data_IF_683557980730
#
_entry.id   IF_683557980730
#
_cell.length_a   1.000
_cell.length_b   1.000
_cell.length_c   1.000
_cell.angle_alpha   90.00
_cell.angle_beta   90.00
_cell.angle_gamma   90.00
#
_symmetry.space_group_name_H-M   'P 1'
#
loop_
_entity.id
_entity.type
_entity.pdbx_description
1 polymer ?
#
# COMPACT_ATOMS: atom_id res chain seq x y z
N UNK A 1 -1.82 -15.68 28.82
CA UNK A 1 -1.18 -15.31 28.27
C UNK A 1 -0.93 -15.59 26.77
N UNK A 2 -1.16 -15.05 25.84
CA UNK A 2 -1.05 -15.35 24.12
C UNK A 2 0.80 -15.85 24.35
N UNK A 3 0.99 -17.30 23.85
CA UNK A 3 2.33 -17.62 23.85
C UNK A 3 2.90 -16.91 22.50
N UNK A 4 4.20 -16.34 22.49
CA UNK A 4 4.68 -15.66 21.88
C UNK A 4 4.36 -16.22 20.33
N UNK A 5 4.94 -17.49 20.12
CA UNK A 5 5.16 -18.01 19.26
C UNK A 5 3.37 -18.35 18.37
N UNK A 6 2.13 -18.22 18.64
CA UNK A 6 1.02 -18.23 18.45
C UNK A 6 0.67 -16.76 18.16
N UNK A 7 1.19 -15.95 18.92
CA UNK A 7 1.08 -14.67 18.43
C UNK A 7 1.75 -14.33 17.06
N UNK A 8 3.08 -14.39 17.12
CA UNK A 8 3.98 -14.59 15.76
C UNK A 8 2.98 -15.28 14.52
N UNK A 9 2.76 -16.69 14.25
CA UNK A 9 2.19 -17.19 13.57
C UNK A 9 0.75 -17.07 13.21
N UNK A 10 -0.04 -16.00 14.26
CA UNK A 10 -1.03 -15.59 13.62
C UNK A 10 -0.81 -14.20 13.14
N UNK A 11 0.28 -13.07 13.44
CA UNK A 11 0.35 -12.06 12.37
C UNK A 11 0.71 -12.72 11.18
N UNK A 12 2.01 -13.36 11.16
CA UNK A 12 2.41 -13.28 10.03
C UNK A 12 1.27 -14.62 8.98
N UNK A 13 0.32 -15.29 9.12
CA UNK A 13 -0.61 -16.08 8.08
C UNK A 13 -1.46 -14.57 8.12
N UNK A 14 -1.66 -13.67 9.29
CA UNK A 14 -2.97 -12.75 8.22
C UNK A 14 -1.68 -11.97 7.35
N UNK A 15 -0.49 -11.25 7.60
CA UNK A 15 -0.01 -10.81 6.69
C UNK A 15 0.43 -11.09 5.08
N UNK A 16 0.38 -12.39 5.00
CA UNK A 16 0.89 -12.98 3.82
C UNK A 16 -0.48 -12.88 2.60
N UNK A 17 -1.68 -12.92 2.93
CA UNK A 17 -2.56 -12.72 1.87
C UNK A 17 -2.75 -10.91 1.59
N UNK A 18 -2.63 -10.14 2.79
CA UNK A 18 -2.54 -8.54 2.81
C UNK A 18 -1.62 -8.05 1.92
N UNK A 19 -0.65 -8.60 1.42
CA UNK A 19 0.57 -8.00 0.96
C UNK A 19 -0.34 -8.10 -0.75
N UNK A 20 -0.57 -8.77 -1.72
CA UNK A 20 -0.99 -8.95 -2.95
C UNK A 20 -2.85 -8.32 -2.40
N UNK A 21 -3.66 -8.82 -1.82
CA UNK A 21 -4.71 -7.74 -1.39
C UNK A 21 -4.88 -5.96 -1.80
N UNK A 22 -3.41 -5.58 -0.73
CA UNK A 22 -2.82 -4.22 -0.78
C UNK A 22 -2.56 -3.50 -2.13
N UNK A 23 -1.85 -4.53 -3.03
CA UNK A 23 -1.28 -4.81 -4.56
C UNK A 23 -2.73 -4.36 -5.58
N UNK A 24 -3.42 -5.65 -5.23
CA UNK A 24 -5.20 -5.52 -5.68
C UNK A 24 -5.83 -3.99 -5.58
N UNK A 25 -6.01 -4.19 -4.20
CA UNK A 25 -6.31 -2.82 -3.50
C UNK A 25 -6.22 -1.13 -4.39
N UNK A 26 -4.71 -1.06 -4.58
CA UNK A 26 -3.75 0.18 -5.14
C UNK A 26 -4.24 -0.15 -6.54
N UNK A 27 -4.63 -1.00 -7.52
CA UNK A 27 -4.69 -1.14 -8.74
C UNK A 27 -6.53 -1.31 -9.19
N UNK A 28 -6.84 -1.42 -8.61
CA UNK A 28 -8.43 -1.22 -8.01
C UNK A 28 -8.96 0.01 -7.90
N UNK A 29 -8.19 1.41 -7.09
CA UNK A 29 -8.03 2.49 -6.90
C UNK A 29 -7.78 2.85 -8.20
N UNK A 30 -6.81 2.77 -9.17
CA UNK A 30 -6.61 3.16 -10.52
C UNK A 30 -7.87 2.84 -11.69
N UNK A 31 -8.36 1.87 -12.10
CA UNK A 31 -9.64 1.08 -12.10
C UNK A 31 -10.33 1.69 -12.03
N UNK A 32 -10.77 2.09 -11.17
CA UNK A 32 -12.09 3.06 -10.60
C UNK A 32 -11.98 4.28 -10.71
N UNK A 33 -11.16 5.18 -10.70
CA UNK A 33 -10.90 6.91 -11.42
C UNK A 33 -11.11 6.23 -13.22
N UNK A 34 -10.71 5.43 -13.49
CA UNK A 34 -10.36 5.51 -15.06
C UNK A 34 -11.79 5.29 -15.58
N UNK A 35 -12.54 3.91 -15.38
CA UNK A 35 -13.97 3.73 -15.16
C UNK A 35 -15.36 5.53 -15.36
N UNK A 36 -14.70 5.96 -13.95
CA UNK A 36 -15.53 6.99 -13.64
C UNK A 36 -15.31 8.26 -14.97
N UNK A 37 -13.86 8.49 -15.16
CA UNK A 37 -13.80 9.13 -16.31
C UNK A 37 -14.10 8.55 -17.80
N UNK A 38 -14.66 7.20 -17.72
CA UNK A 38 -15.38 6.47 -19.50
C UNK A 38 -14.08 5.91 -19.91
N UNK A 39 -12.91 5.15 -19.25
CA UNK A 39 -12.44 4.50 -19.70
C UNK A 39 -12.09 3.20 -19.59
N UNK A 40 -11.91 1.90 -20.98
CA UNK A 40 -12.07 0.65 -20.61
C UNK A 40 -10.73 0.43 -19.80
N UNK A 41 -10.80 -0.81 -18.76
CA UNK A 41 -9.76 -0.91 -17.87
C UNK A 41 -8.65 -2.53 -18.31
N UNK A 42 -8.19 -2.66 -18.44
CA UNK A 42 -7.45 -4.65 -18.01
C UNK A 42 -6.60 -4.43 -17.00
N UNK A 43 -6.74 -5.57 -16.21
CA UNK A 43 -5.94 -5.09 -14.99
C UNK A 43 -4.74 -6.58 -15.26
N UNK A 44 -3.98 -6.18 -14.84
CA UNK A 44 -2.55 -7.13 -14.96
C UNK A 44 -2.25 -7.55 -13.64
N UNK A 45 -1.24 -8.70 -13.21
CA UNK A 45 -0.98 -8.74 -11.89
C UNK A 45 0.09 -7.86 -11.63
N UNK A 46 0.88 -6.94 -11.70
CA UNK A 46 1.72 -6.26 -11.30
C UNK A 46 1.27 -4.80 -11.37
N UNK A 47 0.24 -4.25 -12.76
CA UNK A 47 -0.20 -3.26 -12.86
C UNK A 47 -1.57 -2.97 -13.78
N UNK A 48 -2.41 -1.93 -14.07
CA UNK A 48 -3.25 -1.69 -14.89
C UNK A 48 -3.41 -1.19 -16.12
N UNK A 49 -3.63 -1.60 -17.60
CA UNK A 49 -3.66 -0.72 -18.26
C UNK A 49 -5.28 0.20 -18.79
N UNK A 50 -5.17 0.79 -19.44
CA UNK A 50 -6.17 2.10 -19.80
C UNK A 50 -6.47 2.38 -21.72
N UNK A 51 -7.35 1.93 -22.37
CA UNK A 51 -7.61 2.20 -22.99
C UNK A 51 -8.76 3.02 -23.44
N UNK A 52 -8.40 4.38 -24.16
CA UNK A 52 -10.06 5.03 -24.48
C UNK A 52 -10.67 4.04 -25.46
N UNK A 53 -11.72 4.30 -25.65
CA UNK A 53 -12.41 3.56 -26.54
C UNK A 53 -12.75 4.15 -27.84
N UNK A 54 -12.53 5.89 -27.82
CA UNK A 54 -12.81 6.49 -28.76
C UNK A 54 -11.65 7.49 -29.15
N UNK A 55 -10.88 7.83 -30.38
CA UNK A 55 -9.82 8.79 -30.73
C UNK A 55 -9.30 9.82 -29.37
N UNK A 56 -8.90 9.14 -28.28
CA UNK A 56 -8.25 9.29 -27.25
C UNK A 56 -6.63 10.12 -27.52
N UNK A 57 -6.21 11.07 -27.47
CA UNK A 57 -4.58 11.84 -27.63
C UNK A 57 -4.29 11.93 -26.10
N UNK A 58 -3.60 11.48 -25.53
CA UNK A 58 -2.96 11.91 -24.19
C UNK A 58 -2.08 13.34 -23.97
N UNK A 59 -2.16 13.72 -25.04
CA UNK A 59 -2.24 15.53 -24.94
C UNK A 59 -3.51 16.38 -24.88
N UNK A 60 -4.46 15.65 -24.96
CA UNK A 60 -5.82 16.00 -25.19
C UNK A 60 -6.34 16.70 -23.43
N UNK A 61 -6.05 16.00 -22.33
CA UNK A 61 -6.86 15.95 -21.00
C UNK A 61 -5.52 15.20 -20.51
N UNK A 62 -4.19 16.22 -19.78
CA UNK A 62 -3.14 15.41 -19.13
C UNK A 62 -3.93 15.93 -17.61
N UNK A 63 -5.07 15.88 -17.14
CA UNK A 63 -5.83 16.23 -16.23
C UNK A 63 -6.08 14.81 -15.46
N UNK A 64 -6.79 14.16 -16.45
CA UNK A 64 -7.33 12.45 -16.30
C UNK A 64 -6.63 11.70 -16.00
N UNK A 65 -5.16 11.48 -16.34
CA UNK A 65 -4.03 10.56 -15.99
C UNK A 65 -3.71 10.79 -14.56
N UNK A 66 -3.53 12.12 -14.33
CA UNK A 66 -3.49 12.54 -12.85
C UNK A 66 -4.10 12.21 -11.84
N UNK A 67 -5.32 12.31 -12.22
CA UNK A 67 -6.71 11.81 -11.61
C UNK A 67 -6.50 9.82 -11.45
N UNK A 68 -6.12 9.61 -12.24
CA UNK A 68 -5.81 7.78 -12.59
C UNK A 68 -4.76 7.72 -11.68
N UNK A 69 -3.31 8.33 -11.92
CA UNK A 69 -1.90 7.78 -11.20
C UNK A 69 -2.47 8.00 -9.86
N UNK A 70 -3.41 9.06 -9.69
CA UNK A 70 -3.53 9.52 -7.91
C UNK A 70 -4.74 8.74 -6.99
N UNK A 71 -5.08 7.52 -8.25
CA UNK A 71 -6.42 6.72 -7.59
C UNK A 71 -5.98 5.57 -6.72
N UNK A 72 -4.76 4.81 -7.13
CA UNK A 72 -3.79 3.66 -6.27
C UNK A 72 -3.71 4.39 -5.19
N UNK A 73 -2.88 5.04 -5.31
CA UNK A 73 -1.99 5.79 -3.30
C UNK A 73 -3.32 6.31 -2.80
N UNK A 74 -3.90 6.93 -3.42
CA UNK A 74 -5.65 7.44 -2.55
C UNK A 74 -6.03 6.02 -1.76
N UNK A 75 -6.13 5.25 -2.51
CA UNK A 75 -7.09 4.13 -2.13
C UNK A 75 -6.43 3.43 -1.09
N UNK A 76 -5.23 3.66 -1.06
CA UNK A 76 -4.31 2.48 -0.07
C UNK A 76 -3.89 3.25 1.33
N UNK A 77 -4.10 5.29 1.37
CA UNK A 77 -4.00 5.54 2.03
C UNK A 77 -5.46 6.04 2.90
N UNK A 78 -6.37 5.66 1.90
CA UNK A 78 -7.24 6.04 2.58
C UNK A 78 -8.03 4.66 3.75
N UNK A 79 -7.72 3.85 2.87
CA UNK A 79 -8.11 2.44 3.84
C UNK A 79 -6.77 2.33 5.49
N UNK A 80 -5.40 2.75 5.02
CA UNK A 80 -4.92 3.16 6.38
C UNK A 80 -5.11 4.40 6.71
N UNK A 81 -6.03 5.69 6.07
CA UNK A 81 -6.57 6.33 7.55
C UNK A 81 -7.62 5.85 8.42
N UNK A 82 -8.61 4.97 7.09
CA UNK A 82 -9.55 3.93 7.94
C UNK A 82 -9.17 3.44 9.11
N UNK A 83 -7.87 2.24 9.02
CA UNK A 83 -7.53 1.80 10.06
C UNK A 83 -7.26 2.31 11.37
N UNK A 84 -6.34 3.54 10.68
CA UNK A 84 -6.11 4.43 12.10
C UNK A 84 -6.89 4.88 12.93
N UNK A 85 -7.83 5.74 12.02
CA UNK A 85 -9.15 6.05 12.99
C UNK A 85 -9.94 5.12 13.96
N UNK A 86 -10.63 3.96 13.47
CA UNK A 86 -11.03 2.81 13.80
C UNK A 86 -9.48 2.50 15.25
N UNK A 87 -8.43 2.11 14.94
CA UNK A 87 -7.96 2.16 16.04
C UNK A 87 -7.96 2.84 17.11
N UNK A 88 -7.51 4.47 16.72
CA UNK A 88 -7.51 5.19 17.84
C UNK A 88 -9.20 5.30 18.71
N UNK A 89 -10.20 4.79 17.82
CA UNK A 89 -11.21 4.67 18.64
C UNK A 89 -11.15 3.13 19.82
N UNK A 90 -10.63 2.29 19.41
CA UNK A 90 -10.27 1.20 20.01
C UNK A 90 -9.37 1.14 21.43
N UNK A 91 -8.18 2.16 21.01
CA UNK A 91 -7.40 2.78 21.61
C UNK A 91 -7.95 3.11 23.08
N UNK A 92 -8.97 3.71 23.07
CA UNK A 92 -9.51 4.51 24.29
C UNK A 92 -10.12 3.43 25.47
N UNK A 93 -10.62 2.16 25.08
CA UNK A 93 -11.12 1.43 26.06
C UNK A 93 -9.85 0.53 26.87
N UNK A 94 -9.91 1.03 27.94
CA UNK A 94 -8.45 0.56 28.96
C UNK A 94 -7.65 -1.13 29.19
N UNK A 95 -8.97 -1.71 29.01
CA UNK A 95 -8.64 -2.68 29.40
C UNK A 95 -8.92 -3.95 28.57
N UNK A 96 -8.88 -3.49 27.45
CA UNK A 96 -9.06 -4.69 26.09
C UNK A 96 -8.19 -5.22 26.01
N UNK A 97 -7.86 -6.70 25.75
CA UNK A 97 -6.55 -7.59 25.16
C UNK A 97 -6.55 -7.14 23.91
N UNK A 98 -4.99 -7.21 23.23
CA UNK A 98 -5.03 -6.94 21.56
C UNK A 98 -5.74 -8.34 21.18
N UNK A 99 -7.05 -7.85 21.10
CA UNK A 99 -8.19 -8.80 20.29
C UNK A 99 -7.87 -8.54 18.78
N UNK A 100 -9.25 -9.70 18.09
CA UNK A 100 -8.90 -9.44 16.64
C UNK A 100 -9.55 -8.29 16.02
N UNK A 101 -10.29 -7.25 16.89
CA UNK A 101 -11.04 -6.25 16.29
C UNK A 101 -9.23 -4.75 16.05
N UNK A 102 -8.86 -4.92 17.14
CA UNK A 102 -6.93 -4.58 17.26
C UNK A 102 -6.04 -5.14 15.95
N UNK A 103 -6.36 -6.59 15.98
CA UNK A 103 -5.69 -6.93 14.74
C UNK A 103 -5.95 -6.39 13.55
N UNK A 104 -6.55 -6.44 13.19
CA UNK A 104 -7.71 -6.18 11.73
C UNK A 104 -7.34 -4.45 11.81
N UNK A 105 -8.04 -3.63 12.89
CA UNK A 105 -7.45 -2.11 12.75
C UNK A 105 -5.77 -1.75 12.22
N UNK A 106 -5.03 -2.66 12.97
CA UNK A 106 -3.71 -2.44 12.90
C UNK A 106 -3.50 -2.53 11.52
N UNK A 107 -3.77 -4.11 10.55
CA UNK A 107 -3.75 -4.27 9.67
C UNK A 107 -3.66 -3.21 8.26
N UNK A 108 -5.17 -2.98 8.86
CA UNK A 108 -5.71 -2.08 7.73
C UNK A 108 -5.05 -0.63 7.54
N UNK A 109 -4.33 0.00 9.27
CA UNK A 109 -3.53 1.30 9.39
C UNK A 109 -2.15 0.87 8.53
N UNK A 110 -1.83 -0.52 8.70
CA UNK A 110 -0.58 -0.40 7.78
C UNK A 110 -1.01 -0.86 6.15
N UNK A 111 -1.90 -0.43 5.88
CA UNK A 111 -1.77 0.08 4.07
C UNK A 111 -0.90 1.26 3.77
N UNK A 112 -0.73 2.01 4.86
CA UNK A 112 -0.12 3.51 4.61
C UNK A 112 1.60 2.86 4.46
N UNK A 113 1.99 1.83 4.83
CA UNK A 113 3.24 0.53 4.30
C UNK A 113 4.06 0.97 3.26
N UNK A 114 2.85 1.23 2.20
CA UNK A 114 2.83 0.61 0.67
C UNK A 114 3.92 2.25 0.41
N UNK A 115 3.95 3.04 0.97
CA UNK A 115 4.48 4.43 0.43
C UNK A 115 6.16 4.08 0.90
N UNK A 116 6.42 3.46 2.27
CA UNK A 116 7.53 2.74 2.52
C UNK A 116 8.24 1.70 1.88
N UNK A 117 7.67 1.11 1.19
CA UNK A 117 7.88 -0.11 0.21
C UNK A 117 7.97 0.55 -0.93
N UNK A 118 7.46 1.87 -1.65
CA UNK A 118 7.88 2.22 -2.95
C UNK A 118 9.40 2.94 -2.61
N UNK A 119 9.08 3.97 -2.00
CA UNK A 119 10.76 4.24 -1.40
C UNK A 119 11.70 3.32 -0.92
N UNK A 120 11.47 1.96 -0.63
CA UNK A 120 12.27 0.97 -0.87
C UNK A 120 12.73 0.69 -2.09
N UNK A 121 11.87 0.56 -2.91
CA UNK A 121 12.03 -0.03 -4.13
C UNK A 121 13.04 1.54 -5.01
N UNK A 122 12.57 2.57 -4.91
CA UNK A 122 13.30 3.61 -5.39
C UNK A 122 14.28 3.80 -4.91
N UNK A 123 15.08 3.28 -3.68
CA UNK A 123 16.37 3.61 -3.22
C UNK A 123 16.95 2.39 -4.06
N UNK A 124 16.95 1.08 -3.92
CA UNK A 124 17.06 0.59 -5.01
C UNK A 124 17.60 0.59 -6.44
N UNK A 125 16.64 0.93 -6.50
CA UNK A 125 16.58 1.96 -8.33
C UNK A 125 17.38 2.71 -8.72
N UNK A 126 17.36 3.77 -7.29
CA UNK A 126 18.41 4.68 -7.62
C UNK A 126 20.13 4.02 -7.42
N UNK A 127 20.79 3.26 -6.77
CA UNK A 127 21.58 2.57 -6.91
C UNK A 127 21.75 1.53 -7.64
N UNK A 128 21.74 1.47 -8.95
CA UNK A 128 22.62 1.81 -9.63
C UNK A 128 22.42 2.92 -11.09
N UNK A 129 21.14 2.65 -11.24
CA UNK A 129 20.38 3.89 -12.49
C UNK A 129 20.74 5.69 -12.49
N UNK A 130 20.58 5.79 -11.08
CA UNK A 130 20.32 7.05 -10.54
C UNK A 130 18.66 7.64 -11.26
N UNK A 131 17.77 7.05 -11.00
CA UNK A 131 16.45 6.94 -11.04
C UNK A 131 16.00 6.78 -9.88
N UNK A 132 14.57 7.44 -9.64
CA UNK A 132 14.13 7.50 -8.73
C UNK A 132 12.68 6.95 -8.90
N UNK A 133 12.77 6.12 -10.24
CA UNK A 133 11.86 5.02 -10.62
C UNK A 133 10.51 5.23 -11.24
N UNK A 134 9.37 4.20 -11.77
CA UNK A 134 8.20 4.80 -12.06
C UNK A 134 7.05 4.44 -10.65
N UNK A 135 7.05 4.85 -10.08
CA UNK A 135 6.29 4.84 -8.62
C UNK A 135 5.25 5.47 -9.07
N UNK A 136 4.19 5.51 -8.64
CA UNK A 136 2.88 6.80 -9.06
C UNK A 136 3.36 8.43 -8.50
N UNK A 137 3.63 8.46 -7.30
CA UNK A 137 3.98 9.68 -6.48
C UNK A 137 5.44 10.35 -7.48
N UNK A 138 6.43 9.37 -8.04
CA UNK A 138 7.61 9.85 -8.90
C UNK A 138 7.09 10.11 -10.38
N UNK A 139 5.68 9.51 -10.66
CA UNK A 139 5.17 9.93 -11.75
C UNK A 139 4.36 11.39 -11.58
N UNK A 140 3.89 11.33 -10.96
CA UNK A 140 2.85 12.75 -10.76
C UNK A 140 3.78 13.57 -10.26
N UNK A 141 5.04 13.64 -9.40
CA UNK A 141 6.01 14.73 -8.97
C UNK A 141 6.97 15.23 -10.50
N UNK A 142 6.83 14.08 -11.39
CA UNK A 142 7.32 14.92 -12.84
C UNK A 142 6.42 15.45 -13.79
N UNK A 143 5.09 14.71 -13.45
CA UNK A 143 3.96 15.53 -14.14
C UNK A 143 3.17 17.28 -13.25
N UNK A 144 3.95 17.24 -12.12
CA UNK A 144 3.96 18.86 -11.59
C UNK A 144 5.14 19.50 -11.68
N UNK A 145 6.04 19.34 -12.41
CA UNK A 145 6.91 20.23 -12.56
C UNK A 145 7.83 20.35 -11.34
N UNK A 146 7.71 19.13 -9.92
CA UNK A 146 8.57 18.65 -8.99
C UNK A 146 9.66 18.00 -9.01
N UNK A 147 10.46 18.21 -8.21
CA UNK A 147 12.00 17.49 -8.40
C UNK A 147 11.41 15.54 -8.05
N UNK A 148 12.26 15.32 -8.88
CA UNK A 148 11.93 13.42 -8.63
C UNK A 148 11.90 12.95 -7.39
N UNK A 149 11.04 12.42 -6.70
CA UNK A 149 11.33 11.54 -5.91
C UNK A 149 10.60 11.98 -4.31
N UNK A 150 10.59 13.91 -4.64
CA UNK A 150 9.90 14.56 -3.87
C UNK A 150 8.25 14.39 -3.17
N UNK A 151 7.46 13.88 -4.08
CA UNK A 151 5.97 13.42 -3.26
C UNK A 151 5.99 12.16 -2.68
N UNK A 152 7.14 11.28 -3.48
CA UNK A 152 7.44 9.94 -2.55
C UNK A 152 7.77 9.93 -0.86
N UNK A 153 9.22 10.86 -1.04
CA UNK A 153 9.75 11.22 0.08
C UNK A 153 8.65 11.89 1.55
N UNK A 154 7.74 12.79 0.83
CA UNK A 154 6.95 13.11 1.69
C UNK A 154 5.83 12.32 2.22
N UNK A 155 5.11 11.56 1.07
CA UNK A 155 4.45 10.35 1.22
C UNK A 155 4.97 9.48 2.05
N UNK A 156 6.18 8.98 2.00
CA UNK A 156 6.74 7.77 2.84
C UNK A 156 7.21 8.33 4.43
N UNK A 157 7.26 10.15 4.65
CA UNK A 157 7.18 10.26 5.88
C UNK A 157 6.06 10.27 6.31
N UNK A 158 5.25 10.64 5.85
CA UNK A 158 3.68 10.57 6.32
C UNK A 158 3.58 9.14 6.49
N UNK A 159 3.37 8.07 6.00
CA UNK A 159 3.78 6.76 5.84
C UNK A 159 4.30 6.45 7.62
N UNK A 160 5.84 6.45 7.72
CA UNK A 160 6.73 6.77 8.52
C UNK A 160 5.94 6.96 9.89
N UNK A 161 4.72 8.18 9.84
CA UNK A 161 4.35 8.46 11.25
C UNK A 161 3.20 7.48 11.14
N UNK A 162 2.40 6.54 10.45
CA UNK A 162 1.22 6.10 10.26
C UNK A 162 1.62 4.87 10.83
N UNK A 163 2.65 4.78 10.43
CA UNK A 163 3.26 2.76 10.68
C UNK A 163 3.48 3.16 12.37
N UNK A 164 4.57 4.29 12.53
CA UNK A 164 5.26 4.22 13.85
C UNK A 164 3.40 4.37 14.97
N UNK A 165 2.70 5.31 14.46
CA UNK A 165 1.27 5.32 15.20
C UNK A 165 0.85 3.76 15.46
N UNK A 166 0.93 3.12 14.76
CA UNK A 166 0.26 2.04 14.42
C UNK A 166 0.71 0.66 15.46
N UNK A 167 2.39 0.98 15.63
CA UNK A 167 2.80 0.23 16.64
C UNK A 167 3.20 0.40 17.78
N UNK A 168 3.06 1.70 18.25
CA UNK A 168 2.61 2.03 19.56
C UNK A 168 1.29 1.72 20.59
N UNK A 169 0.06 1.25 19.51
CA UNK A 169 -0.98 0.33 19.94
C UNK A 169 -0.86 -0.94 20.05
N UNK A 170 -0.17 -1.34 19.29
CA UNK A 170 0.56 -2.64 20.22
C UNK A 170 1.07 -3.32 21.18
N UNK A 171 0.80 -4.00 22.09
CA UNK A 171 1.45 -4.49 23.17
C UNK A 171 2.83 -4.13 23.37
N UNK A 172 3.24 -3.29 24.46
CA UNK A 172 4.79 -3.03 24.33
C UNK A 172 5.55 -4.50 24.54
N UNK A 173 5.15 -5.59 25.17
CA UNK A 173 5.59 -6.99 24.59
C UNK A 173 5.39 -7.64 23.18
N UNK A 174 4.91 -7.26 22.54
CA UNK A 174 4.31 -7.72 21.09
C UNK A 174 4.94 -6.92 19.94
N UNK A 175 5.36 -5.98 20.59
CA UNK A 175 5.58 -5.33 19.02
C UNK A 175 6.62 -5.74 18.44
N UNK A 176 7.60 -6.04 19.23
CA UNK A 176 9.15 -6.56 18.28
C UNK A 176 8.39 -7.48 17.16
N UNK A 177 7.70 -8.59 18.18
CA UNK A 177 7.07 -9.99 17.43
C UNK A 177 5.91 -9.43 16.13
N UNK A 178 5.50 -8.33 16.23
CA UNK A 178 4.37 -7.96 15.42
C UNK A 178 5.13 -7.25 14.40
N UNK A 179 5.66 -6.60 14.54
CA UNK A 179 6.83 -6.30 13.50
C UNK A 179 7.66 -6.85 12.44
N UNK A 180 8.06 -7.91 13.22
CA UNK A 180 9.04 -8.94 12.57
C UNK A 180 7.94 -9.85 11.66
N UNK A 181 7.18 -10.38 12.34
CA UNK A 181 6.10 -10.99 11.89
C UNK A 181 4.98 -10.54 10.52
N UNK A 182 4.95 -9.30 10.88
CA UNK A 182 4.11 -8.77 9.82
C UNK A 182 5.31 -8.37 8.30
N UNK A 183 6.52 -8.25 8.50
CA UNK A 183 7.17 -8.14 7.83
C UNK A 183 7.79 -8.77 6.90
N UNK A 184 8.21 -10.80 7.50
CA UNK A 184 8.37 -11.56 6.90
C UNK A 184 6.66 -11.81 5.90
N UNK A 185 5.67 -11.84 7.01
CA UNK A 185 4.44 -12.44 6.15
C UNK A 185 4.28 -11.20 4.79
N UNK A 186 4.66 -10.21 4.99
CA UNK A 186 4.53 -9.33 3.43
C UNK A 186 5.30 -9.27 2.52
N UNK A 187 6.53 -9.84 2.92
CA UNK A 187 7.96 -10.00 2.30
C UNK A 187 7.56 -11.35 1.54
N UNK A 188 6.96 -12.71 2.28
CA UNK A 188 6.54 -13.68 1.23
C UNK A 188 5.70 -13.81 0.97
N UNK A 189 4.62 -13.03 1.28
CA UNK A 189 2.98 -12.48 0.44
C UNK A 189 3.27 -12.24 -1.03
N UNK A 190 4.15 -10.86 -0.73
CA UNK A 190 4.62 -10.16 -1.92
C UNK A 190 5.40 -11.41 -3.58
N UNK A 191 6.32 -12.31 -2.59
CA UNK A 191 7.22 -12.94 -3.57
C UNK A 191 6.21 -14.31 -3.74
N UNK A 192 5.06 -14.53 -3.13
CA UNK A 192 4.22 -15.62 -3.66
C UNK A 192 3.63 -14.93 -5.05
N UNK A 193 2.84 -13.86 -4.57
CA UNK A 193 1.74 -13.38 -5.53
C UNK A 193 2.59 -12.58 -6.99
N UNK A 194 4.03 -12.35 -7.06
CA UNK A 194 4.73 -12.03 -8.03
C UNK A 194 5.51 -13.18 -8.73
N UNK A 195 5.63 -14.68 -8.45
CA UNK A 195 6.41 -15.72 -8.64
C UNK A 195 5.48 -16.66 -9.10
N UNK A 196 4.42 -16.72 -8.48
CA UNK A 196 3.07 -17.41 -9.12
C UNK A 196 1.84 -17.36 -8.97
N UNK A 197 0.94 -16.71 -7.68
CA UNK A 197 -0.13 -16.52 -8.11
C UNK A 197 -0.82 -15.21 -9.10
N UNK A 198 0.13 -14.70 -9.05
CA UNK A 198 -0.36 -13.27 -9.98
C UNK A 198 -0.32 -13.54 -11.23
N UNK A 199 1.08 -14.06 -12.23
CA UNK A 199 0.98 -14.69 -13.53
C UNK A 199 -0.18 -15.79 -13.72
N UNK A 200 -0.58 -16.55 -13.02
CA UNK A 200 -1.57 -17.65 -12.84
C UNK A 200 -2.94 -17.15 -13.01
N UNK A 201 -3.32 -15.83 -12.20
CA UNK A 201 -4.96 -15.56 -11.89
C UNK A 201 -5.00 -14.13 -12.84
N UNK A 202 -3.88 -13.74 -13.12
CA UNK A 202 -4.18 -12.49 -14.12
C UNK A 202 -3.13 -12.50 -15.56
N UNK A 203 -3.74 -12.04 -16.59
CA UNK A 203 -2.63 -11.75 -17.76
C UNK A 203 -1.50 -10.66 -17.06
#
# INVERSE_FOLDING_TARGET
MNRPNAFFLKIFVIFLPMAFIGTMLHEGGHIAVARVLGYGTTLHYDSMSWSGDSGWNPNADPMHDTWILLGGPLANMGIGCFGLFWLARLSKRKDAAFDGKRTLASVLALFWSRQLFNLGLALVEMYPYGDWGSSDEVRLARRFGLPDGSLLLVTAFLASLAVLRTITHVPKGLRVTFTIAGLLGSVLGFGVWYAYLGPELLP
#
